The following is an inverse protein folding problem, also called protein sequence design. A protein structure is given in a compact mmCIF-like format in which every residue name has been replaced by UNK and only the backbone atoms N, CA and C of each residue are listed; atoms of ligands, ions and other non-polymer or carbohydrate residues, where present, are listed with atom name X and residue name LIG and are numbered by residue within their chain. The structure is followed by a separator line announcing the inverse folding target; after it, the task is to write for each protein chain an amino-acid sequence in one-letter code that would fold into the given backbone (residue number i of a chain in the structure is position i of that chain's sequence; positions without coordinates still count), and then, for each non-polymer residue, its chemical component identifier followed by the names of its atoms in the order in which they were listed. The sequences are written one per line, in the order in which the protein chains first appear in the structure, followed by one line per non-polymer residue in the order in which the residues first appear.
data_IF_913226774808
#
_entry.id   IF_913226774808
#
_cell.length_a   1.000
_cell.length_b   1.000
_cell.length_c   1.000
_cell.angle_alpha   90.00
_cell.angle_beta   90.00
_cell.angle_gamma   90.00
#
_symmetry.space_group_name_H-M   'P 1'
#
loop_
_entity.id
_entity.type
_entity.pdbx_description
1 polymer ?
#
# COMPACT_ATOMS: atom_id res chain seq x y z
N UNK A 1 -10.83 -29.10 14.07
CA UNK A 1 -11.76 -28.12 14.10
C UNK A 1 -12.24 -27.53 13.02
N UNK A 2 -12.81 -27.45 11.98
CA UNK A 2 -12.57 -26.87 10.73
C UNK A 2 -12.70 -25.03 11.28
N UNK A 3 -11.87 -24.28 10.99
CA UNK A 3 -11.76 -23.24 11.27
C UNK A 3 -12.64 -22.06 10.66
N UNK A 4 -13.64 -21.47 11.61
CA UNK A 4 -14.82 -20.45 10.60
C UNK A 4 -14.51 -19.35 9.34
N UNK A 5 -12.97 -18.98 9.34
CA UNK A 5 -12.69 -18.75 8.01
C UNK A 5 -11.48 -19.24 7.77
N UNK A 6 -11.33 -19.85 6.60
CA UNK A 6 -10.19 -20.72 6.06
C UNK A 6 -9.17 -19.59 5.23
N UNK A 7 -8.34 -19.45 6.05
CA UNK A 7 -7.08 -18.35 5.15
C UNK A 7 -6.56 -18.61 3.95
N UNK A 8 -6.30 -18.25 3.42
CA UNK A 8 -5.36 -18.09 1.56
C UNK A 8 -6.88 -19.27 0.68
N UNK A 9 -8.11 -19.10 1.12
CA UNK A 9 -8.63 -19.48 0.18
C UNK A 9 -9.32 -19.33 -1.02
N UNK A 10 -8.67 -19.52 -1.85
CA UNK A 10 -9.59 -18.79 -3.68
C UNK A 10 -10.37 -18.12 -3.81
N UNK A 11 -11.56 -19.27 -3.08
CA UNK A 11 -13.33 -19.06 -3.06
C UNK A 11 -13.13 -18.16 -2.40
N UNK A 12 -12.83 -17.73 -1.05
CA UNK A 12 -13.21 -16.42 0.06
C UNK A 12 -12.49 -15.21 -0.76
N UNK A 13 -11.11 -15.36 -1.49
CA UNK A 13 -10.54 -14.31 -2.02
C UNK A 13 -11.11 -13.72 -2.77
N UNK A 14 -12.11 -14.74 -3.93
CA UNK A 14 -13.10 -13.99 -4.80
C UNK A 14 -14.53 -13.52 -4.61
N UNK A 15 -14.90 -13.50 -3.36
CA UNK A 15 -15.80 -13.21 -2.60
C UNK A 15 -15.69 -13.08 -1.07
N UNK A 16 -15.18 -12.52 -0.51
CA UNK A 16 -14.73 -12.34 0.65
C UNK A 16 -16.20 -11.89 1.68
N UNK A 17 -17.29 -11.32 1.01
CA UNK A 17 -18.18 -10.46 2.01
C UNK A 17 -19.08 -11.28 2.67
N UNK A 18 -19.54 -12.55 2.26
CA UNK A 18 -20.34 -13.66 2.94
C UNK A 18 -19.43 -14.31 3.84
N UNK A 19 -18.57 -14.72 3.84
CA UNK A 19 -17.47 -14.67 4.68
C UNK A 19 -17.36 -13.84 5.77
N UNK A 20 -16.92 -12.58 5.62
CA UNK A 20 -17.07 -11.75 6.68
C UNK A 20 -18.14 -11.39 6.98
N UNK A 21 -19.43 -11.69 6.68
CA UNK A 21 -20.81 -11.59 7.31
C UNK A 21 -20.95 -12.53 8.44
N UNK A 22 -21.12 -13.97 7.95
CA UNK A 22 -20.58 -14.68 9.08
C UNK A 22 -19.68 -14.72 10.04
N UNK A 23 -18.48 -14.22 9.93
CA UNK A 23 -17.65 -14.05 11.22
C UNK A 23 -18.23 -12.57 12.06
N UNK A 24 -19.06 -11.56 11.22
CA UNK A 24 -19.37 -10.58 12.28
C UNK A 24 -20.54 -11.31 13.32
N UNK A 25 -21.70 -12.23 12.18
CA UNK A 25 -22.84 -12.54 12.98
C UNK A 25 -22.56 -13.43 14.09
N UNK A 26 -22.11 -14.83 13.85
CA UNK A 26 -21.85 -15.71 14.64
C UNK A 26 -20.04 -15.76 15.63
N UNK A 27 -19.45 -15.12 15.08
CA UNK A 27 -18.11 -15.93 15.67
C UNK A 27 -17.06 -14.16 15.34
N UNK A 28 -17.28 -13.41 16.43
CA UNK A 28 -17.14 -11.59 15.80
C UNK A 28 -15.69 -11.46 16.42
N UNK A 29 -15.22 -12.66 17.30
CA UNK A 29 -13.65 -13.01 17.85
C UNK A 29 -13.33 -13.95 18.16
N UNK A 30 -12.47 -14.08 17.22
CA UNK A 30 -12.08 -15.64 17.60
C UNK A 30 -10.44 -16.26 17.34
N UNK A 31 -10.17 -17.37 17.66
CA UNK A 31 -7.89 -17.42 17.57
C UNK A 31 -8.35 -18.50 16.63
N UNK A 32 -7.62 -18.57 15.82
CA UNK A 32 -7.17 -18.92 14.55
C UNK A 32 -6.13 -19.67 15.12
N UNK A 33 -6.23 -21.24 14.88
CA UNK A 33 -4.60 -22.39 15.15
C UNK A 33 -4.25 -22.34 13.80
N UNK A 34 -4.29 -22.47 12.65
CA UNK A 34 -3.31 -22.16 11.86
C UNK A 34 -2.65 -21.24 10.89
N UNK A 35 -3.06 -20.17 11.83
CA UNK A 35 -2.20 -18.66 11.57
C UNK A 35 -1.77 -17.97 12.88
N UNK A 36 -2.15 -18.51 14.27
CA UNK A 36 -1.67 -18.11 15.37
C UNK A 36 -1.87 -16.83 15.67
N UNK A 37 -3.04 -15.99 15.37
CA UNK A 37 -3.64 -14.71 15.29
C UNK A 37 -5.16 -14.63 15.59
N UNK A 38 -5.85 -13.85 16.68
CA UNK A 38 -6.97 -13.56 17.21
C UNK A 38 -7.35 -12.72 15.61
N UNK A 39 -8.60 -12.98 15.33
CA UNK A 39 -9.47 -12.72 14.43
C UNK A 39 -10.81 -10.89 14.94
N UNK A 40 -10.41 -10.11 14.54
CA UNK A 40 -11.58 -9.23 15.28
C UNK A 40 -12.53 -8.85 13.67
N UNK A 41 -13.73 -9.00 13.85
CA UNK A 41 -14.30 -8.46 12.13
C UNK A 41 -14.88 -7.63 12.28
N UNK A 42 -16.13 -7.50 13.31
CA UNK A 42 -17.25 -6.24 13.92
C UNK A 42 -16.64 -4.58 13.67
N UNK A 43 -16.78 -4.24 12.93
CA UNK A 43 -16.16 -2.61 12.82
C UNK A 43 -15.63 -1.67 14.39
N UNK A 44 -17.18 -2.02 15.41
CA UNK A 44 -16.59 -1.30 16.57
C UNK A 44 -15.60 -2.18 17.36
N UNK A 45 -15.32 -3.27 16.99
CA UNK A 45 -13.95 -3.78 17.51
C UNK A 45 -12.69 -3.51 16.82
N UNK A 46 -12.47 -3.60 15.84
CA UNK A 46 -11.42 -3.18 14.77
C UNK A 46 -10.88 -1.64 14.80
N UNK A 47 -12.25 -0.97 15.37
CA UNK A 47 -12.33 0.65 15.06
C UNK A 47 -11.63 0.84 16.35
N UNK A 48 -11.89 -0.21 17.39
CA UNK A 48 -11.11 0.49 19.34
C UNK A 48 -10.09 0.15 19.04
N UNK A 49 -9.60 -1.44 18.81
CA UNK A 49 -8.16 -1.62 18.50
C UNK A 49 -7.24 -1.00 17.46
N UNK A 50 -7.62 -0.16 16.20
CA UNK A 50 -7.01 0.49 15.56
C UNK A 50 -6.99 1.48 16.30
N UNK A 51 -7.09 2.45 16.96
CA UNK A 51 -6.74 3.36 18.18
C UNK A 51 -5.88 2.82 19.56
N UNK A 52 -5.93 1.79 20.18
CA UNK A 52 -5.55 1.38 21.25
C UNK A 52 -4.04 0.21 20.82
N UNK A 53 -2.93 1.48 20.40
CA UNK A 53 -1.82 0.95 20.60
C UNK A 53 -1.59 0.33 21.72
N UNK A 54 -1.95 1.06 22.95
CA UNK A 54 -1.24 0.33 24.35
C UNK A 54 -1.52 -1.36 24.42
N UNK A 55 -2.56 -1.72 24.02
CA UNK A 55 -3.05 -2.68 24.12
C UNK A 55 -3.00 -3.85 22.89
N UNK A 56 -2.98 -3.23 22.07
CA UNK A 56 -2.42 -3.69 20.36
C UNK A 56 -1.80 -2.60 19.94
N UNK A 57 -0.27 -3.58 20.30
CA UNK A 57 1.05 -2.59 19.54
C UNK A 57 1.41 -3.15 17.78
N UNK A 58 2.25 -2.35 17.48
CA UNK A 58 2.33 -2.40 16.40
C UNK A 58 4.09 -2.91 16.16
N UNK A 59 4.51 -3.67 17.35
CA UNK A 59 5.75 -3.76 17.45
C UNK A 59 6.39 -5.28 17.19
N UNK A 60 5.06 -6.15 17.13
CA UNK A 60 5.33 -7.44 16.33
C UNK A 60 5.26 -7.81 14.65
N UNK A 61 4.86 -6.83 14.00
CA UNK A 61 4.80 -6.73 12.70
C UNK A 61 3.43 -6.47 12.29
N UNK A 62 3.18 -6.05 11.10
CA UNK A 62 1.71 -5.77 10.59
C UNK A 62 1.12 -6.57 9.28
N UNK A 63 2.09 -7.73 8.63
CA UNK A 63 1.68 -9.17 8.31
C UNK A 63 1.82 -10.53 9.12
N UNK A 64 0.65 -11.44 8.00
CA UNK A 64 0.51 -12.10 8.43
C UNK A 64 1.90 -13.45 8.71
N UNK A 65 2.27 -13.22 7.86
CA UNK A 65 4.15 -13.62 7.99
C UNK A 65 4.92 -12.52 7.87
N UNK A 66 5.93 -12.17 8.35
CA UNK A 66 6.27 -11.32 8.54
C UNK A 66 7.80 -11.22 8.41
N UNK A 67 7.78 -10.09 7.70
CA UNK A 67 9.64 -10.10 6.84
C UNK A 67 10.64 -9.74 7.81
N UNK A 68 11.48 -11.10 7.86
CA UNK A 68 13.15 -10.67 8.74
C UNK A 68 13.70 -9.14 9.06
N UNK A 69 13.29 -9.35 9.92
CA UNK A 69 13.99 -7.54 10.46
C UNK A 69 13.33 -6.44 10.50
N UNK A 70 12.32 -6.46 9.70
CA UNK A 70 11.90 -5.29 9.30
C UNK A 70 10.73 -4.84 10.46
N UNK A 71 9.81 -5.83 11.62
CA UNK A 71 9.33 -5.58 12.59
C UNK A 71 10.00 -4.55 13.86
N UNK A 72 9.43 -3.55 14.19
CA UNK A 72 10.10 -2.59 14.90
C UNK A 72 10.93 -1.61 14.01
N UNK A 73 11.05 -2.28 13.25
CA UNK A 73 12.12 -0.88 11.96
C UNK A 73 11.05 -0.01 11.16
N UNK A 74 10.33 0.13 11.11
CA UNK A 74 9.31 1.48 10.06
C UNK A 74 8.20 1.48 10.54
N UNK A 75 7.49 3.23 9.90
CA UNK A 75 6.77 3.91 10.98
C UNK A 75 5.76 3.03 10.96
N UNK A 76 5.45 1.86 10.39
CA UNK A 76 3.87 1.10 10.30
C UNK A 76 4.09 -0.54 11.38
N UNK A 77 5.77 -0.10 12.14
CA UNK A 77 5.94 -1.50 12.84
C UNK A 77 6.52 -0.80 13.92
N UNK A 78 6.52 0.80 14.47
CA UNK A 78 6.70 0.95 15.91
C UNK A 78 5.16 1.54 16.44
N UNK A 79 4.99 1.55 18.04
CA UNK A 79 4.44 2.25 18.61
C UNK A 79 5.27 3.46 19.06
N UNK A 80 4.03 4.72 19.54
CA UNK A 80 4.63 6.13 20.25
C UNK A 80 5.88 5.32 21.35
N UNK A 81 6.77 6.41 21.93
CA UNK A 81 7.16 8.02 21.10
C UNK A 81 7.76 7.42 19.88
N UNK A 82 8.24 6.48 19.64
CA UNK A 82 9.16 6.19 18.14
C UNK A 82 8.41 6.17 16.76
N UNK A 83 7.09 6.04 17.17
CA UNK A 83 6.28 6.47 15.84
C UNK A 83 5.76 7.75 15.83
N UNK A 84 5.72 8.08 16.55
CA UNK A 84 5.33 9.82 16.64
C UNK A 84 6.71 10.55 16.09
N UNK A 85 7.83 10.46 16.58
CA UNK A 85 9.40 10.86 15.88
C UNK A 85 9.25 10.55 14.08
N UNK A 86 9.03 9.35 14.11
CA UNK A 86 9.44 8.80 12.82
C UNK A 86 8.29 9.77 11.87
N UNK A 87 6.87 9.57 12.61
CA UNK A 87 5.46 10.26 11.65
C UNK A 87 5.81 11.51 11.57
N UNK A 88 6.24 12.34 12.46
CA UNK A 88 7.04 13.89 12.47
C UNK A 88 7.72 14.61 11.37
N UNK A 89 8.89 13.37 11.48
CA UNK A 89 10.03 13.36 10.60
C UNK A 89 9.29 13.18 8.87
N UNK A 90 8.52 12.22 8.87
CA UNK A 90 8.09 11.40 7.35
C UNK A 90 7.11 13.77 6.53
N UNK A 91 6.28 13.50 7.33
CA UNK A 91 5.24 14.34 7.22
C UNK A 91 6.23 15.44 6.58
N UNK A 92 7.32 15.75 6.93
CA UNK A 92 7.85 17.02 6.94
C UNK A 92 8.30 16.68 4.77
N UNK A 93 8.51 15.72 4.39
CA UNK A 93 8.27 15.46 3.37
C UNK A 93 7.22 15.25 2.27
N UNK A 94 5.95 14.55 2.87
CA UNK A 94 4.30 14.79 2.78
C UNK A 94 4.03 15.65 2.55
N UNK A 95 4.40 17.11 3.19
CA UNK A 95 3.99 18.38 3.16
C UNK A 95 3.42 19.03 1.51
N UNK A 96 1.78 19.27 1.67
CA UNK A 96 1.58 19.54 0.42
C UNK A 96 2.65 20.61 -0.53
N UNK A 97 3.17 21.55 0.08
CA UNK A 97 4.10 22.13 -0.99
C UNK A 97 4.86 21.01 -1.66
N UNK A 98 5.66 19.92 -0.91
CA UNK A 98 6.46 18.96 -2.05
C UNK A 98 5.51 18.09 -2.76
N UNK A 99 4.41 17.77 -2.60
CA UNK A 99 3.48 17.59 -3.65
C UNK A 99 3.09 17.83 -5.03
N UNK A 100 3.08 18.79 -5.45
CA UNK A 100 2.68 19.76 -6.18
C UNK A 100 2.61 19.33 -8.03
N UNK A 101 4.35 18.89 -8.14
CA UNK A 101 4.68 18.55 -9.20
C UNK A 101 4.59 16.89 -9.27
N UNK A 102 4.47 16.23 -8.25
CA UNK A 102 4.13 14.76 -8.04
C UNK A 102 2.48 14.80 -8.60
N UNK A 103 1.60 15.87 -8.19
CA UNK A 103 0.28 15.62 -9.08
C UNK A 103 0.16 15.89 -10.14
N UNK A 104 0.98 16.60 -10.62
CA UNK A 104 0.95 17.29 -11.79
C UNK A 104 1.36 16.10 -12.63
N UNK A 105 2.60 15.25 -12.32
CA UNK A 105 3.18 14.19 -12.93
C UNK A 105 1.86 12.99 -12.98
N UNK A 106 1.14 12.51 -11.61
CA UNK A 106 0.60 11.59 -11.64
C UNK A 106 -1.05 11.87 -12.83
N UNK A 107 -1.62 13.13 -12.71
CA UNK A 107 -2.46 13.69 -13.67
C UNK A 107 -1.86 13.57 -15.33
N UNK A 108 -0.92 13.58 -15.48
CA UNK A 108 -0.17 13.48 -16.94
C UNK A 108 -0.02 12.39 -17.39
N UNK A 109 0.31 11.09 -16.16
CA UNK A 109 0.57 9.56 -16.51
C UNK A 109 -0.90 8.97 -16.93
N UNK A 110 -2.03 9.81 -16.34
CA UNK A 110 -3.23 9.22 -16.23
C UNK A 110 -3.99 9.31 -17.48
N UNK A 111 -3.81 10.69 -17.49
CA UNK A 111 -4.34 11.23 -19.20
C UNK A 111 -3.60 10.74 -20.23
N UNK A 112 -2.35 10.34 -20.21
CA UNK A 112 -1.75 9.36 -21.13
C UNK A 112 -2.16 7.68 -21.58
N UNK A 113 -1.72 7.37 -20.37
CA UNK A 113 -2.59 5.77 -20.08
C UNK A 113 -4.07 6.06 -20.48
N UNK A 114 -5.14 6.61 -20.10
CA UNK A 114 -6.54 6.86 -20.83
C UNK A 114 -6.80 6.75 -22.34
N UNK A 115 -5.65 7.94 -23.09
CA UNK A 115 -5.46 8.24 -24.23
C UNK A 115 -5.11 6.79 -24.91
N UNK A 116 -4.34 6.03 -24.37
CA UNK A 116 -3.81 5.07 -24.72
C UNK A 116 -4.87 3.93 -25.03
N UNK A 117 -5.40 3.80 -23.88
CA UNK A 117 -6.93 2.59 -23.87
C UNK A 117 -7.88 3.54 -24.98
N UNK A 118 -8.50 4.41 -24.77
CA UNK A 118 -9.70 4.77 -25.53
C UNK A 118 -9.12 4.69 -26.88
N UNK A 119 -8.13 4.48 -27.42
CA UNK A 119 -8.35 3.20 -28.91
C UNK A 119 -8.52 2.41 -29.22
N UNK A 120 -8.40 1.27 -27.99
CA UNK A 120 -8.40 -0.25 -28.05
C UNK A 120 -9.66 -0.49 -27.99
N UNK A 121 -10.08 -1.56 -28.60
CA UNK A 121 -11.37 -2.11 -28.73
C UNK A 121 -11.51 -2.98 -27.34
N UNK A 122 -10.54 -3.00 -26.74
CA UNK A 122 -10.03 -3.91 -25.33
C UNK A 122 -8.70 -3.94 -24.66
N UNK A 123 -8.73 -3.65 -23.13
CA UNK A 123 -7.72 -3.61 -22.68
C UNK A 123 -7.28 -4.55 -21.17
N UNK A 124 -6.33 -4.66 -21.00
CA UNK A 124 -6.33 -5.19 -19.28
C UNK A 124 -5.78 -3.37 -18.53
N UNK A 125 -7.07 -3.16 -17.76
CA UNK A 125 -7.10 -2.03 -17.37
C UNK A 125 -6.03 -2.06 -15.73
N UNK A 126 -5.49 -3.54 -15.48
CA UNK A 126 -4.61 -3.44 -14.35
C UNK A 126 -2.87 -3.32 -15.04
N UNK A 127 -2.98 -3.66 -15.98
CA UNK A 127 -1.31 -3.28 -16.96
C UNK A 127 -1.59 -2.14 -17.94
N UNK A 128 -2.63 -1.90 -18.21
CA UNK A 128 -2.56 -0.26 -19.21
C UNK A 128 -2.95 0.88 -18.52
N UNK A 129 -3.12 0.64 -17.14
CA UNK A 129 -3.75 2.06 -16.71
C UNK A 129 -3.34 1.91 -15.17
N UNK A 130 -4.02 1.34 -14.02
CA UNK A 130 -3.56 1.13 -12.71
C UNK A 130 -2.11 1.34 -12.18
N UNK A 131 -1.49 0.42 -13.09
CA UNK A 131 0.11 -0.14 -12.82
C UNK A 131 0.67 1.05 -13.17
N UNK A 132 0.74 1.63 -14.68
CA UNK A 132 1.58 2.59 -14.68
C UNK A 132 1.35 3.55 -14.18
N UNK A 133 -0.10 4.50 -13.45
CA UNK A 133 -0.23 5.20 -13.28
C UNK A 133 0.96 5.43 -11.79
N UNK A 134 0.17 4.26 -10.96
CA UNK A 134 0.34 3.87 -9.56
C UNK A 134 2.25 3.92 -9.53
N UNK A 135 3.27 2.70 -10.49
CA UNK A 135 4.37 2.78 -10.41
C UNK A 135 5.04 3.93 -11.29
N UNK A 136 4.81 4.83 -12.02
CA UNK A 136 5.46 5.62 -12.74
C UNK A 136 5.27 7.21 -11.72
N UNK A 137 4.13 7.46 -10.70
CA UNK A 137 4.21 7.92 -9.99
C UNK A 137 4.90 7.96 -8.72
N UNK A 138 5.16 7.12 -8.19
CA UNK A 138 5.74 6.28 -7.01
C UNK A 138 7.37 6.44 -7.74
N UNK A 139 7.63 6.11 -8.45
CA UNK A 139 9.13 6.47 -8.95
C UNK A 139 9.66 7.43 -9.13
N UNK A 140 8.76 8.10 -10.31
CA UNK A 140 9.08 10.11 -9.93
C UNK A 140 8.80 10.44 -8.89
N UNK A 141 8.28 10.28 -8.09
CA UNK A 141 8.34 10.72 -6.41
C UNK A 141 9.47 10.73 -5.95
N UNK A 142 10.24 9.76 -5.71
CA UNK A 142 11.23 8.96 -5.12
C UNK A 142 12.45 9.15 -5.70
N UNK A 143 12.23 9.74 -7.53
CA UNK A 143 13.56 10.10 -8.07
C UNK A 143 14.43 8.73 -8.67
N UNK A 144 13.47 7.85 -8.73
CA UNK A 144 13.84 6.72 -9.22
C UNK A 144 13.79 6.73 -10.83
N UNK A 145 14.77 5.66 -11.01
CA UNK A 145 15.12 5.29 -12.88
C UNK A 145 13.42 4.75 -13.36
N UNK A 146 12.69 5.12 -14.18
CA UNK A 146 11.52 4.07 -15.09
C UNK A 146 12.01 3.33 -15.30
N UNK A 147 11.24 2.31 -14.99
CA UNK A 147 11.52 0.82 -15.18
C UNK A 147 9.36 0.21 -15.49
N UNK A 148 9.54 -1.09 -16.17
CA UNK A 148 8.46 -1.63 -16.45
C UNK A 148 7.67 -1.80 -15.24
N UNK A 149 6.22 -1.06 -15.50
CA UNK A 149 5.34 -1.07 -14.31
C UNK A 149 4.81 -2.11 -13.89
N UNK A 150 4.80 -2.90 -15.01
CA UNK A 150 4.39 -4.17 -14.57
C UNK A 150 5.20 -5.17 -13.46
N UNK A 151 6.63 -5.32 -14.23
CA UNK A 151 7.57 -5.86 -13.57
C UNK A 151 7.78 -5.45 -11.30
N UNK A 152 7.87 -3.80 -12.03
CA UNK A 152 7.87 -3.69 -10.56
C UNK A 152 6.53 -3.65 -9.39
N UNK A 153 5.71 -3.54 -10.35
CA UNK A 153 4.48 -3.70 -9.32
C UNK A 153 4.43 -5.58 -9.13
N UNK A 154 4.84 -6.32 -9.60
CA UNK A 154 5.15 -8.16 -9.72
C UNK A 154 6.40 -8.16 -9.07
N UNK A 155 7.12 -7.70 -8.21
CA UNK A 155 8.16 -7.59 -7.74
C UNK A 155 7.72 -7.10 -6.23
N UNK A 156 7.35 -6.06 -6.19
CA UNK A 156 6.35 -5.21 -4.62
C UNK A 156 5.65 -6.26 -4.22
N UNK A 157 4.44 -6.55 -4.63
CA UNK A 157 3.52 -7.59 -4.63
C UNK A 157 3.71 -8.93 -4.47
N UNK A 158 5.06 -9.45 -4.47
CA UNK A 158 5.85 -10.42 -4.05
C UNK A 158 6.97 -10.42 -2.85
N UNK A 159 7.32 -9.53 -2.62
CA UNK A 159 7.96 -8.93 -1.06
C UNK A 159 6.71 -8.55 -0.14
N UNK A 160 5.66 -8.66 -0.12
CA UNK A 160 4.76 -8.77 0.64
C UNK A 160 4.04 -10.05 0.51
N UNK A 161 4.14 -10.90 -0.21
CA UNK A 161 3.24 -12.03 -0.20
C UNK A 161 3.80 -13.13 0.82
N UNK A 162 2.11 -13.79 0.98
CA UNK A 162 2.80 -15.15 2.03
C UNK A 162 2.40 -16.17 0.82
N UNK A 163 3.00 -17.21 0.65
CA UNK A 163 3.26 -18.28 0.08
C UNK A 163 1.95 -19.51 0.85
N UNK A 164 1.06 -19.52 0.15
CA UNK A 164 0.01 -19.90 0.20
C UNK A 164 -0.20 -21.58 0.75
N UNK A 165 1.12 -22.30 0.22
CA UNK A 165 1.27 -23.21 -0.06
C UNK A 165 1.78 -24.12 1.08
N UNK A 166 2.91 -23.48 1.46
CA UNK A 166 3.52 -23.30 3.10
C UNK A 166 3.21 -22.59 3.43
N UNK A 167 2.26 -22.03 3.99
CA UNK A 167 1.55 -20.77 4.90
C UNK A 167 2.78 -19.99 5.54
N UNK A 168 3.47 -19.39 4.54
CA UNK A 168 4.39 -19.00 5.33
C UNK A 168 5.37 -18.35 4.87
N UNK A 169 7.06 -17.41 4.77
CA UNK A 169 7.20 -16.64 3.47
C UNK A 169 8.34 -17.84 3.20
N UNK A 170 9.22 -18.01 1.42
CA UNK A 170 9.93 -18.69 0.81
C UNK A 170 10.68 -17.21 0.40
N UNK A 171 11.94 -18.23 0.07
CA UNK A 171 13.09 -17.63 -0.49
C UNK A 171 13.52 -16.47 -1.51
N UNK A 172 12.49 -16.99 -2.80
CA UNK A 172 12.43 -16.04 -3.40
C UNK A 172 11.31 -14.83 -2.96
N UNK A 173 10.60 -14.79 -2.10
CA UNK A 173 9.92 -13.50 -1.64
C UNK A 173 10.88 -12.79 -0.52
N UNK A 174 11.59 -13.51 0.26
CA UNK A 174 12.85 -12.46 0.55
C UNK A 174 13.92 -11.91 -0.47
N UNK A 175 14.34 -12.85 -1.43
CA UNK A 175 15.10 -12.05 -1.83
C UNK A 175 14.03 -10.99 -2.57
N UNK A 176 13.15 -10.87 -2.88
CA UNK A 176 12.16 -9.42 -3.49
C UNK A 176 12.33 -8.56 -3.29
N UNK A 177 12.03 -8.67 -1.75
CA UNK A 177 12.39 -7.48 -0.10
C UNK A 177 13.98 -7.03 -0.61
N UNK A 178 14.43 -8.06 -0.95
CA UNK A 178 16.22 -7.79 -0.16
C UNK A 178 16.63 -7.05 -1.47
N UNK A 179 16.23 -7.03 -2.91
CA UNK A 179 16.17 -6.21 -4.00
C UNK A 179 15.95 -5.17 -3.90
N UNK A 180 14.77 -4.98 -3.57
CA UNK A 180 13.83 -3.46 -3.32
C UNK A 180 14.60 -2.75 -2.54
N UNK A 181 15.11 -3.32 -1.28
CA UNK A 181 15.72 -2.63 0.14
C UNK A 181 17.05 -2.07 -0.26
N UNK A 182 18.16 -2.86 -1.57
CA UNK A 182 19.48 -2.65 -2.20
C UNK A 182 19.07 -1.48 -3.05
N UNK A 183 18.00 -1.34 -3.70
CA UNK A 183 18.20 -0.28 -4.79
C UNK A 183 17.91 1.18 -4.34
N UNK A 184 16.73 0.76 -3.07
CA UNK A 184 16.42 2.45 -2.18
C UNK A 184 17.45 2.31 -1.08
N UNK A 185 18.45 1.94 -0.81
CA UNK A 185 19.86 1.83 -0.01
C UNK A 185 20.82 3.09 -0.98
N UNK A 186 20.77 2.36 -2.09
CA UNK A 186 21.78 2.50 -3.09
C UNK A 186 21.04 4.19 -3.43
N UNK A 187 19.78 4.29 -3.65
CA UNK A 187 19.33 5.28 -3.50
C UNK A 187 19.65 6.84 -3.09
N UNK A 188 19.25 6.24 -1.55
CA UNK A 188 19.16 7.09 -0.33
C UNK A 188 20.99 7.31 0.27
N UNK A 189 22.03 6.81 -0.30
CA UNK A 189 23.48 6.64 -0.11
C UNK A 189 24.10 8.28 -1.48
N UNK A 190 22.96 7.98 -2.32
CA UNK A 190 23.39 8.84 -3.22
C UNK A 190 22.89 9.96 -3.04
N UNK A 191 21.43 10.32 -2.96
CA UNK A 191 20.61 11.59 -2.54
C UNK A 191 21.61 12.40 -1.36
N UNK A 192 22.19 11.38 -0.24
CA UNK A 192 22.76 12.01 0.92
C UNK A 192 23.78 12.79 0.21
N UNK A 193 24.69 12.10 -0.71
CA UNK A 193 26.32 12.90 -1.51
C UNK A 193 25.85 14.25 -2.34
N UNK A 194 24.34 13.44 -3.45
CA UNK A 194 23.86 14.92 -4.25
C UNK A 194 22.43 15.06 -4.28
N UNK A 195 22.20 15.83 -3.42
CA UNK A 195 21.01 16.45 -3.55
C UNK A 195 20.03 16.35 -4.39
N UNK A 196 18.74 16.26 -4.56
CA UNK A 196 17.73 15.98 -5.69
C UNK A 196 16.30 16.26 -5.17
N UNK A 197 15.54 16.98 -6.24
CA UNK A 197 14.12 17.84 -5.97
C UNK A 197 13.64 16.43 -5.90
N UNK A 198 13.61 15.74 -5.04
CA UNK A 198 12.71 14.16 -4.63
C UNK A 198 12.34 13.73 -2.87
N UNK A 199 11.53 12.83 -3.14
CA UNK A 199 11.56 12.72 -1.71
C UNK A 199 11.97 11.87 -0.60
N UNK A 200 13.15 11.51 -1.31
CA UNK A 200 14.14 10.57 -0.75
C UNK A 200 14.94 11.78 -0.14
N UNK A 201 15.28 12.92 -0.91
CA UNK A 201 15.86 14.06 -0.89
C UNK A 201 15.10 14.68 0.59
N UNK A 202 13.81 14.86 0.69
CA UNK A 202 13.39 15.57 1.62
C UNK A 202 13.39 15.02 2.61
N UNK A 203 13.61 13.47 2.87
CA UNK A 203 13.59 12.80 3.98
C UNK A 203 15.12 12.70 4.87
N UNK A 204 15.77 12.99 3.69
CA UNK A 204 17.05 12.78 4.18
C UNK A 204 17.75 14.16 4.63
N UNK A 205 16.65 15.42 4.51
CA UNK A 205 16.85 16.67 4.72
C UNK A 205 15.89 17.06 6.34
N UNK A 206 14.98 16.02 6.28
CA UNK A 206 14.00 16.66 7.31
C UNK A 206 14.24 16.50 8.68
N UNK A 207 14.46 17.78 9.74
CA UNK A 207 15.32 17.65 10.93
C UNK A 207 13.64 18.64 11.77
N UNK A 208 13.78 18.08 12.53
CA UNK A 208 12.64 18.43 13.90
C UNK A 208 13.48 18.71 15.60
N UNK A 209 14.04 19.89 15.69
CA UNK A 209 14.36 20.13 16.74
C UNK A 209 15.90 19.64 17.28
N UNK A 210 17.12 19.35 16.18
CA UNK A 210 18.39 18.63 15.81
C UNK A 210 17.73 17.23 15.79
N UNK A 211 16.75 16.80 15.01
CA UNK A 211 16.76 15.44 15.34
C UNK A 211 16.72 15.19 13.61
N UNK A 212 17.02 14.20 13.29
CA UNK A 212 16.94 13.21 11.76
C UNK A 212 16.57 12.27 11.80
N UNK A 213 15.91 11.57 10.70
CA UNK A 213 16.36 10.41 10.24
C UNK A 213 17.47 9.91 9.86
N UNK A 214 17.77 8.91 10.32
CA UNK A 214 19.02 7.76 10.13
C UNK A 214 19.08 7.46 8.53
N UNK A 215 20.18 6.82 8.38
CA UNK A 215 20.01 6.54 6.86
C UNK A 215 19.03 4.98 6.37
N UNK A 216 19.25 4.09 7.92
CA UNK A 216 18.55 3.40 7.90
C UNK A 216 16.93 3.21 7.91
N UNK A 217 16.27 4.37 8.87
CA UNK A 217 15.73 4.95 8.64
C UNK A 217 14.91 5.64 7.44
N UNK A 218 15.39 5.98 6.80
CA UNK A 218 15.48 6.85 5.43
C UNK A 218 15.06 5.35 4.66
N UNK A 219 16.00 4.88 4.30
CA UNK A 219 15.91 3.50 3.79
C UNK A 219 14.41 2.70 3.97
N UNK A 220 13.83 2.26 5.30
CA UNK A 220 13.06 1.45 5.52
C UNK A 220 11.45 2.38 5.51
N UNK A 221 11.57 3.69 5.70
CA UNK A 221 10.61 4.95 5.31
C UNK A 221 9.97 4.27 4.09
N UNK A 222 11.12 4.81 2.97
CA UNK A 222 11.08 4.70 1.32
C UNK A 222 10.99 3.29 1.25
N UNK A 223 11.17 2.15 1.67
CA UNK A 223 10.63 1.11 0.93
C UNK A 223 9.13 0.70 1.70
N UNK A 224 8.59 1.34 3.00
CA UNK A 224 7.23 1.12 3.31
C UNK A 224 6.63 1.95 2.06
N UNK A 225 6.71 3.12 2.07
CA UNK A 225 5.87 4.38 0.96
C UNK A 225 5.81 3.23 -0.67
N UNK A 226 7.08 2.44 -1.04
CA UNK A 226 7.03 2.08 -2.07
C UNK A 226 5.92 0.47 -2.01
N UNK A 227 6.03 -0.01 -1.05
CA UNK A 227 5.48 -1.32 -0.95
C UNK A 227 3.84 -0.98 -0.65
N UNK A 228 3.53 0.28 -0.05
CA UNK A 228 2.08 0.60 0.67
C UNK A 228 1.73 1.22 -0.46
N UNK A 229 2.24 2.22 -0.94
CA UNK A 229 1.48 2.78 -2.46
C UNK A 229 1.51 2.24 -3.70
N UNK A 230 2.52 1.10 -4.10
CA UNK A 230 2.02 -0.02 -5.53
C UNK A 230 0.84 -0.58 -5.54
N UNK A 231 0.62 -1.59 -4.70
CA UNK A 231 -0.48 -2.55 -4.49
C UNK A 231 -1.58 -2.04 -4.63
N UNK A 232 -1.91 -1.00 -2.93
CA UNK A 232 -2.95 -0.66 -2.57
C UNK A 232 -3.40 0.11 -3.33
N UNK A 233 -3.16 1.05 -4.26
CA UNK A 233 -3.50 2.47 -5.07
C UNK A 233 -4.06 1.71 -6.31
N UNK A 234 -3.46 0.58 -6.84
CA UNK A 234 -3.63 -0.22 -8.43
C UNK A 234 -4.74 -0.66 -7.75
N UNK A 235 -4.64 -0.98 -6.69
CA UNK A 235 -5.92 -2.30 -6.61
C UNK A 235 -7.77 -1.62 -6.18
N UNK A 236 -7.47 -0.15 -5.60
CA UNK A 236 -8.17 0.66 -5.64
C UNK A 236 -8.83 1.05 -6.85
N UNK A 237 -8.22 1.84 -8.20
CA UNK A 237 -8.03 1.64 -8.96
C UNK A 237 -8.78 0.69 -9.93
N UNK A 238 -8.69 -0.74 -9.63
CA UNK A 238 -9.17 -1.77 -10.41
C UNK A 238 -10.74 -2.21 -9.59
N UNK A 239 -10.44 -1.84 -8.28
CA UNK A 239 -11.97 -2.17 -7.74
C UNK A 239 -12.82 -0.94 -8.14
N UNK A 240 -12.57 0.29 -8.23
CA UNK A 240 -13.53 1.77 -8.72
C UNK A 240 -13.51 1.24 -10.00
N UNK A 241 -12.91 0.70 -11.08
CA UNK A 241 -13.13 0.62 -12.48
C UNK A 241 -13.82 -0.64 -12.86
N UNK A 242 -14.08 -2.01 -11.89
CA UNK A 242 -14.63 -2.62 -11.42
C UNK A 242 -16.41 -2.19 -11.17
N UNK A 243 -16.48 -1.40 -10.49
CA UNK A 243 -18.14 -0.94 -9.43
C UNK A 243 -18.25 0.00 -11.22
N UNK A 244 -17.72 0.40 -12.00
CA UNK A 244 -18.39 1.45 -12.61
C UNK A 244 -18.81 0.52 -13.83
N UNK A 245 -18.01 -0.80 -13.94
CA UNK A 245 -18.55 -1.74 -15.13
C UNK A 245 -19.77 -2.08 -14.98
N UNK A 246 -19.57 -2.66 -13.21
CA UNK A 246 -20.51 -3.22 -12.65
C UNK A 246 -22.20 -2.67 -12.52
N UNK A 247 -22.15 -1.13 -12.02
CA UNK A 247 -22.75 -0.39 -12.05
C UNK A 247 -23.21 0.86 -12.97
N UNK A 248 -23.64 1.10 -14.07
CA UNK A 248 -24.20 1.60 -15.36
C UNK A 248 -24.90 3.13 -14.72
N UNK A 249 -25.92 2.55 -13.60
CA UNK A 249 -26.43 3.95 -13.19
C UNK A 249 -25.47 4.81 -12.71
N UNK A 250 -24.35 4.07 -11.61
CA UNK A 250 -23.57 5.08 -11.33
C UNK A 250 -22.63 5.27 -12.47
N UNK A 251 -21.90 4.93 -13.12
CA UNK A 251 -21.14 5.57 -14.27
C UNK A 251 -21.79 6.62 -14.72
N UNK A 252 -22.89 6.15 -15.35
CA UNK A 252 -23.84 7.76 -16.10
C UNK A 252 -24.46 8.71 -15.29
N UNK A 253 -24.57 8.57 -14.27
CA UNK A 253 -24.57 9.59 -13.08
C UNK A 253 -23.10 10.44 -12.88
N UNK A 254 -22.16 9.84 -12.82
CA UNK A 254 -20.51 10.65 -12.74
C UNK A 254 -20.29 11.00 -13.98
N UNK A 255 -20.60 10.71 -15.34
CA UNK A 255 -20.56 11.07 -16.52
C UNK A 255 -21.69 12.67 -17.18
N UNK A 256 -22.33 12.41 -16.25
CA UNK A 256 -23.49 13.86 -16.45
C UNK A 256 -22.88 14.64 -15.40
N UNK A 257 -22.81 14.07 -14.17
CA UNK A 257 -21.94 15.48 -13.25
C UNK A 257 -20.62 14.85 -12.23
N UNK A 258 -19.86 15.31 -13.05
CA UNK A 258 -18.17 15.07 -12.08
C UNK A 258 -18.06 15.02 -10.62
N UNK A 259 -18.65 16.30 -10.27
CA UNK A 259 -19.02 16.66 -9.08
C UNK A 259 -18.66 15.65 -7.94
N UNK A 260 -19.72 14.31 -8.72
CA UNK A 260 -20.12 13.11 -7.75
C UNK A 260 -18.94 12.28 -8.07
N UNK A 261 -17.53 12.69 -8.06
CA UNK A 261 -16.44 11.83 -8.41
C UNK A 261 -15.67 11.49 -6.71
N UNK A 262 -15.59 12.31 -5.91
CA UNK A 262 -15.57 12.65 -4.49
C UNK A 262 -16.52 11.23 -3.76
N UNK A 263 -17.60 11.49 -3.60
CA UNK A 263 -18.25 10.48 -2.92
C UNK A 263 -18.47 8.97 -3.57
N UNK A 264 -17.91 9.07 -4.73
CA UNK A 264 -17.88 7.50 -5.37
C UNK A 264 -16.54 7.13 -5.54
N UNK A 265 -15.48 7.80 -4.81
CA UNK A 265 -14.47 7.32 -4.55
C UNK A 265 -14.56 6.69 -3.02
N UNK A 266 -14.97 7.66 -1.99
CA UNK A 266 -15.00 6.99 -0.66
C UNK A 266 -15.66 5.61 -0.60
N UNK A 267 -16.42 5.81 -1.64
CA UNK A 267 -17.69 4.90 -1.17
C UNK A 267 -17.21 3.09 -1.78
N UNK A 268 -16.47 3.73 -3.03
CA UNK A 268 -15.35 2.23 -3.60
C UNK A 268 -14.33 2.09 -3.01
N UNK A 269 -13.94 3.30 -1.93
CA UNK A 269 -13.15 2.53 -0.63
C UNK A 269 -13.68 1.73 0.48
N UNK A 270 -14.85 1.64 0.39
CA UNK A 270 -15.51 1.41 1.63
C UNK A 270 -16.09 -0.07 1.19
N UNK A 271 -16.82 0.18 -0.10
CA UNK A 271 -17.23 -0.89 -1.00
C UNK A 271 -16.55 -2.43 -1.44
#
# INVERSE_FOLDING_TARGET
MKEPFELYSAEIDANPFPGYQRLRDETPCYWSESARIWFLSRYADVARAAVDWQTYSSLSGNLIDEIPGRSGGTLGTTDPPRHDRLRGLANHAFAKKNLGEVIDYAEAVAVRAATECAGAASFDFVRSFSSKVTVDTILHMLGLPQQDPAEIRSKVVLSISTDKASKGRNPKMNEAFADISNVLSDAVAMRRRNPADDLITKLAEAEIDGDALTEREIVLTTAMFVVAGVESLSSFMSIFAMNMAQMPDVQDALRKNPDLMKPAIEESLRY
#
